data_IF_502508378199
#
_entry.id   IF_502508378199
#
_cell.length_a   1.000
_cell.length_b   1.000
_cell.length_c   1.000
_cell.angle_alpha   90.00
_cell.angle_beta   90.00
_cell.angle_gamma   90.00
#
_symmetry.space_group_name_H-M   'P 1'
#
loop_
_entity.id
_entity.type
_entity.pdbx_description
1 polymer ?
#
# COMPACT_ATOMS: atom_id res chain seq x y z
N UNK A 1 7.92 9.25 11.40
CA UNK A 1 6.34 9.49 10.51
C UNK A 1 6.49 8.29 9.55
N UNK A 2 7.32 8.37 8.32
CA UNK A 2 7.15 8.35 7.07
C UNK A 2 7.18 6.56 7.02
N UNK A 3 7.87 5.90 8.14
CA UNK A 3 7.95 3.85 8.54
C UNK A 3 6.31 3.90 8.86
N UNK A 4 6.13 4.25 9.52
CA UNK A 4 4.64 4.04 9.36
C UNK A 4 3.13 3.73 8.06
N UNK A 5 3.71 4.72 7.54
CA UNK A 5 2.63 4.71 6.26
C UNK A 5 2.08 3.67 4.94
N UNK A 6 3.41 2.86 5.29
CA UNK A 6 3.23 1.50 4.57
C UNK A 6 2.79 0.31 4.87
N UNK A 7 2.25 0.73 6.49
CA UNK A 7 1.95 -0.45 7.36
C UNK A 7 -0.17 -0.09 7.57
N UNK A 8 -0.39 1.16 7.34
CA UNK A 8 -1.79 1.29 6.83
C UNK A 8 -2.27 0.31 5.93
N UNK A 9 -3.37 -0.55 6.35
CA UNK A 9 -3.84 -1.67 5.55
C UNK A 9 -5.27 -1.34 5.34
N UNK A 10 -6.00 -1.66 4.55
CA UNK A 10 -7.45 -1.63 4.59
C UNK A 10 -7.74 -3.22 4.51
N UNK A 11 -9.06 -3.40 5.41
CA UNK A 11 -9.53 -4.82 5.06
C UNK A 11 -11.05 -4.54 4.41
N UNK A 12 -10.89 -5.48 3.53
CA UNK A 12 -12.95 -5.22 3.06
C UNK A 12 -13.24 -6.73 2.62
N UNK A 13 -14.13 -6.60 3.85
CA UNK A 13 -14.89 -8.59 4.08
C UNK A 13 -15.58 -8.50 2.20
N UNK A 14 -15.11 -9.88 1.78
CA UNK A 14 -16.00 -10.04 0.42
C UNK A 14 -16.78 -11.30 -0.02
N UNK A 15 -16.75 -11.93 1.42
CA UNK A 15 -17.65 -13.18 1.92
C UNK A 15 -17.56 -13.22 3.20
N UNK A 16 -18.93 -13.74 3.65
CA UNK A 16 -19.17 -14.09 5.58
C UNK A 16 -17.42 -14.32 5.81
N UNK A 17 -17.06 -14.21 7.34
CA UNK A 17 -15.95 -14.46 7.33
C UNK A 17 -15.09 -14.81 6.92
N UNK A 18 -14.36 -13.98 5.62
CA UNK A 18 -13.65 -13.50 4.60
C UNK A 18 -13.40 -12.59 4.23
N UNK A 19 -11.81 -11.49 3.97
CA UNK A 19 -11.53 -10.60 3.61
C UNK A 19 -9.97 -10.25 2.64
N UNK A 20 -10.27 -9.23 2.15
CA UNK A 20 -8.89 -9.22 1.54
C UNK A 20 -8.19 -8.05 1.87
N UNK A 21 -7.06 -8.00 2.06
CA UNK A 21 -6.13 -6.84 2.50
C UNK A 21 -5.52 -6.27 2.05
N UNK A 22 -5.79 -5.07 1.61
CA UNK A 22 -4.88 -4.07 0.87
C UNK A 22 -3.85 -2.68 1.51
N UNK A 23 -2.85 -2.36 1.36
CA UNK A 23 -1.62 -1.79 1.41
C UNK A 23 -2.29 -0.28 0.76
N UNK A 24 -2.71 0.48 1.54
CA UNK A 24 -3.44 1.75 0.79
C UNK A 24 -2.71 2.88 0.22
N UNK A 25 -1.17 3.16 0.97
CA UNK A 25 -0.36 3.72 0.50
C UNK A 25 0.46 3.39 -0.94
N UNK A 26 0.50 1.62 -0.88
CA UNK A 26 1.07 1.11 -2.06
C UNK A 26 -0.05 0.68 -3.08
N UNK A 27 -1.17 0.74 -3.25
CA UNK A 27 -2.35 0.30 -4.08
C UNK A 27 -2.31 -1.45 -3.85
N UNK A 28 -1.40 -2.13 -3.54
CA UNK A 28 -1.06 -3.38 -3.68
C UNK A 28 -1.93 -4.21 -2.56
N UNK A 29 -2.70 -5.58 -3.24
CA UNK A 29 -3.29 -6.38 -2.76
C UNK A 29 -2.26 -7.41 -1.96
N UNK A 30 -2.58 -7.61 -0.51
CA UNK A 30 -1.55 -8.88 0.41
C UNK A 30 -1.93 -10.22 -0.13
N UNK A 31 -0.94 -10.83 -0.84
CA UNK A 31 -1.59 -12.29 -1.39
C UNK A 31 -0.01 -13.41 -0.72
N UNK A 32 -0.78 -14.89 -0.77
CA UNK A 32 -0.15 -15.90 -0.40
C UNK A 32 0.34 -16.53 -1.34
N UNK A 33 1.72 -17.50 -1.46
CA UNK A 33 1.64 -18.74 -2.01
C UNK A 33 1.47 -19.72 -1.71
N UNK A 34 1.44 -21.22 -2.61
CA UNK A 34 1.41 -22.37 -2.05
C UNK A 34 2.36 -23.03 -0.66
N UNK A 35 3.53 -22.05 -0.84
CA UNK A 35 4.12 -21.92 0.36
C UNK A 35 4.23 -20.99 1.51
N UNK A 36 3.05 -20.54 1.49
CA UNK A 36 2.72 -19.39 2.65
C UNK A 36 3.48 -18.07 3.01
N UNK A 37 4.32 -17.95 1.18
CA UNK A 37 5.20 -16.86 1.12
C UNK A 37 4.25 -15.28 1.24
N UNK A 38 4.44 -14.49 1.93
CA UNK A 38 3.79 -13.20 2.05
C UNK A 38 4.04 -12.28 0.23
N UNK A 39 3.31 -11.86 -0.40
CA UNK A 39 3.68 -10.78 -1.28
C UNK A 39 2.44 -10.03 -1.58
N UNK A 40 3.38 -8.86 -1.85
CA UNK A 40 1.77 -7.68 -2.49
C UNK A 40 1.74 -7.88 -4.04
N UNK A 41 0.82 -7.95 -4.19
CA UNK A 41 0.47 -7.93 -5.94
C UNK A 41 -0.44 -6.64 -6.30
N UNK A 42 -0.27 -6.25 -7.63
CA UNK A 42 -1.28 -5.11 -8.13
C UNK A 42 -2.57 -5.41 -8.30
N UNK A 43 -2.54 -6.79 -8.72
CA UNK A 43 -3.76 -7.15 -9.74
C UNK A 43 -4.51 -8.49 -8.41
N UNK A 44 -5.61 -8.43 -8.28
CA UNK A 44 -6.58 -9.17 -7.53
C UNK A 44 -6.90 -10.38 -7.57
N UNK A 45 -6.23 -11.94 -7.23
CA UNK A 45 -6.73 -13.28 -7.69
C UNK A 45 -7.12 -14.07 -6.07
N UNK A 46 -8.45 -13.70 -6.24
CA UNK A 46 -9.46 -15.00 -5.14
C UNK A 46 -8.27 -15.38 -4.24
N UNK A 47 -7.79 -16.51 -5.01
CA UNK A 47 -7.59 -17.98 -4.25
C UNK A 47 -5.94 -17.37 -3.71
N UNK A 48 -4.95 -16.04 -4.30
CA UNK A 48 -3.95 -16.00 -3.97
C UNK A 48 -4.22 -15.01 -2.22
N UNK A 49 -5.17 -14.02 -2.77
CA UNK A 49 -5.23 -12.75 -2.12
C UNK A 49 -7.00 -12.81 -1.11
N UNK A 50 -7.60 -13.47 -0.83
CA UNK A 50 -8.42 -13.69 0.17
C UNK A 50 -7.95 -14.83 1.46
N UNK A 51 -8.47 -14.02 2.53
CA UNK A 51 -8.32 -15.01 3.72
C UNK A 51 -9.18 -15.35 4.47
N UNK A 52 -9.12 -16.28 5.73
CA UNK A 52 -10.61 -16.31 6.10
C UNK A 52 -9.78 -15.51 7.21
N UNK A 53 -10.83 -14.65 8.19
CA UNK A 53 -10.67 -14.64 9.16
C UNK A 53 -11.14 -15.43 10.76
N UNK A 54 -10.44 -14.98 11.27
CA UNK A 54 -10.85 -16.47 12.79
C UNK A 54 -10.45 -15.45 13.74
N UNK A 55 -11.47 -14.91 14.62
CA UNK A 55 -11.32 -14.02 15.93
C UNK A 55 -11.02 -15.30 17.19
N UNK A 56 -9.52 -15.27 17.54
CA UNK A 56 -9.27 -16.12 18.92
C UNK A 56 -10.06 -15.83 20.05
N UNK A 57 -10.28 -16.65 20.82
CA UNK A 57 -10.63 -16.25 22.44
C UNK A 57 -9.68 -15.48 23.61
N UNK A 58 -8.57 -15.10 22.99
CA UNK A 58 -8.23 -14.36 23.55
C UNK A 58 -8.11 -12.63 22.63
N UNK A 59 -8.76 -12.29 21.63
CA UNK A 59 -9.71 -11.32 21.19
C UNK A 59 -8.39 -10.70 20.05
N UNK A 60 -7.34 -11.54 20.07
CA UNK A 60 -6.31 -11.63 18.58
C UNK A 60 -7.17 -12.06 17.57
N UNK A 61 -6.58 -11.96 15.68
CA UNK A 61 -7.13 -12.32 15.05
C UNK A 61 -6.27 -13.21 14.41
N UNK A 62 -7.11 -14.68 13.83
CA UNK A 62 -5.73 -15.18 12.81
C UNK A 62 -6.39 -14.80 11.34
N UNK A 63 -5.46 -14.60 10.43
CA UNK A 63 -5.65 -14.46 9.07
C UNK A 63 -5.18 -16.60 8.45
N UNK A 64 -6.31 -17.22 7.64
CA UNK A 64 -6.09 -18.10 6.50
C UNK A 64 -5.99 -17.61 5.29
N UNK A 65 -4.85 -18.39 4.53
CA UNK A 65 -5.30 -18.35 3.12
C UNK A 65 -6.66 -19.23 3.03
N UNK A 66 -7.58 -19.03 2.09
CA UNK A 66 -9.09 -19.06 1.77
C UNK A 66 -8.68 -20.42 0.52
N UNK A 67 -7.31 -20.84 -0.11
CA UNK A 67 -7.03 -21.92 -0.83
C UNK A 67 -5.96 -22.62 0.21
N UNK A 68 -5.14 -22.36 0.77
CA UNK A 68 -4.44 -23.28 1.22
C UNK A 68 -4.85 -23.76 2.87
N UNK A 69 -5.41 -22.85 3.24
CA UNK A 69 -5.48 -22.82 4.95
C UNK A 69 -4.31 -22.60 5.38
N UNK A 70 -3.68 -22.32 5.04
CA UNK A 70 -2.07 -21.39 5.80
C UNK A 70 -2.39 -20.73 6.52
N UNK A 71 -1.73 -20.60 8.06
CA UNK A 71 -1.99 -19.24 8.75
C UNK A 71 -0.55 -18.16 7.94
N UNK A 72 -1.25 -16.76 7.77
CA UNK A 72 -0.86 -15.62 7.42
C UNK A 72 0.52 -15.40 8.78
N UNK A 73 1.48 -15.08 8.21
CA UNK A 73 2.68 -14.99 8.91
C UNK A 73 3.69 -14.10 8.13
N UNK A 74 4.14 -13.06 9.52
CA UNK A 74 5.29 -12.23 9.48
C UNK A 74 6.74 -12.85 9.77
N UNK A 75 6.89 -14.12 9.86
CA UNK A 75 7.87 -14.87 10.30
C UNK A 75 9.43 -15.07 9.45
N UNK A 76 10.54 -14.75 9.56
CA UNK A 76 11.44 -15.04 8.79
C UNK A 76 11.62 -16.62 8.42
N UNK A 77 11.76 -16.84 7.04
CA UNK A 77 12.10 -17.93 6.60
C UNK A 77 13.02 -18.94 7.06
N UNK A 78 14.17 -18.42 8.16
CA UNK A 78 15.47 -19.15 8.33
C UNK A 78 14.74 -19.86 9.93
N UNK A 79 13.64 -19.25 10.33
CA UNK A 79 13.16 -20.60 11.29
C UNK A 79 12.56 -21.55 10.99
N UNK A 80 13.50 -22.95 10.79
CA UNK A 80 12.65 -24.14 10.21
C UNK A 80 13.08 -24.92 10.90
N UNK A 81 13.20 -24.92 12.53
CA UNK A 81 12.98 -25.97 13.81
C UNK A 81 12.12 -25.40 15.03
N UNK A 82 11.02 -24.64 14.83
CA UNK A 82 10.20 -24.37 15.54
C UNK A 82 8.66 -25.44 15.13
N UNK A 83 8.07 -25.93 16.26
CA UNK A 83 6.35 -26.67 16.18
C UNK A 83 5.17 -25.91 15.41
N UNK A 84 5.72 -24.52 15.55
CA UNK A 84 4.82 -23.52 15.54
C UNK A 84 5.17 -22.23 14.67
N UNK A 85 4.45 -21.78 13.68
CA UNK A 85 4.69 -20.78 13.01
C UNK A 85 4.35 -19.36 13.93
N UNK A 86 5.15 -18.72 14.38
CA UNK A 86 5.41 -17.75 15.05
C UNK A 86 5.20 -16.36 14.22
N UNK A 87 4.18 -15.67 14.69
CA UNK A 87 4.35 -14.16 14.26
C UNK A 87 2.55 -14.41 13.51
N UNK A 88 1.73 -15.01 13.90
CA UNK A 88 0.17 -15.89 13.50
C UNK A 88 -0.67 -14.67 13.86
N UNK A 89 -0.79 -14.03 15.09
CA UNK A 89 -1.98 -13.34 15.62
C UNK A 89 -1.78 -11.86 15.35
N UNK A 90 -3.03 -11.45 14.92
CA UNK A 90 -2.82 -9.61 14.92
C UNK A 90 -4.14 -9.15 15.72
N UNK A 91 -3.67 -7.75 16.44
CA UNK A 91 -4.07 -7.55 16.99
C UNK A 91 -4.54 -5.57 16.22
N UNK A 92 -6.07 -5.82 15.64
CA UNK A 92 -5.87 -4.41 14.49
C UNK A 92 -5.95 -3.42 15.19
N UNK A 93 -5.04 -2.43 14.74
CA UNK A 93 -5.06 -1.14 15.52
C UNK A 93 -5.61 0.06 14.76
N UNK A 94 -6.26 0.84 15.28
CA UNK A 94 -6.48 1.98 14.87
C UNK A 94 -6.13 3.14 14.43
N UNK A 95 -6.06 3.19 12.95
CA UNK A 95 -4.83 4.02 12.13
C UNK A 95 -5.01 5.72 12.73
N UNK A 96 -3.40 5.84 13.09
CA UNK A 96 -3.39 7.25 13.54
C UNK A 96 -2.90 8.31 12.50
N UNK A 97 -2.46 8.07 11.23
CA UNK A 97 -1.88 8.78 10.29
C UNK A 97 -3.14 9.67 9.57
N UNK A 98 -3.12 10.76 9.16
CA UNK A 98 -3.83 11.65 8.28
C UNK A 98 -4.23 11.39 7.31
N UNK A 99 -4.97 11.31 6.28
CA UNK A 99 -6.07 10.72 5.41
C UNK A 99 -4.69 11.31 4.11
N UNK A 100 -4.06 12.63 4.13
CA UNK A 100 -3.20 13.36 2.99
C UNK A 100 -2.08 12.58 3.28
N UNK A 101 -1.43 11.60 3.90
CA UNK A 101 -0.25 10.97 4.18
C UNK A 101 -0.24 9.76 3.95
N UNK A 102 -1.44 9.36 3.37
CA UNK A 102 -1.89 7.96 2.70
C UNK A 102 -1.43 8.43 1.25
N UNK A 103 -2.18 9.24 0.46
CA UNK A 103 -1.79 9.63 -1.11
C UNK A 103 -0.39 9.76 -1.38
N UNK A 104 -0.18 9.09 -2.52
CA UNK A 104 0.94 9.50 -3.52
C UNK A 104 0.52 10.71 -3.53
N UNK A 105 1.16 12.13 -3.41
CA UNK A 105 0.95 13.37 -4.07
C UNK A 105 1.29 12.83 -5.57
N UNK A 106 0.02 13.13 -6.07
CA UNK A 106 0.71 13.56 -7.56
C UNK A 106 2.04 14.36 -7.96
N UNK A 107 2.65 13.63 -8.44
CA UNK A 107 3.76 14.16 -9.16
C UNK A 107 3.24 15.78 -9.46
N UNK A 108 4.14 17.16 -9.34
CA UNK A 108 3.57 18.33 -9.15
C UNK A 108 4.08 18.71 -11.14
N UNK A 109 3.86 17.63 -11.96
CA UNK A 109 3.31 17.95 -13.70
C UNK A 109 1.95 18.60 -13.86
N UNK A 110 1.21 18.34 -12.90
CA UNK A 110 -0.03 18.81 -12.99
C UNK A 110 -0.01 20.47 -12.83
N UNK A 111 0.74 21.37 -13.92
CA UNK A 111 0.12 22.48 -14.56
C UNK A 111 -0.71 22.80 -13.98
N UNK A 112 -1.66 23.76 -13.07
CA UNK A 112 -2.77 24.29 -12.72
C UNK A 112 -2.90 25.27 -13.99
N UNK A 113 -4.06 24.43 -15.48
CA UNK A 113 -4.68 24.66 -16.03
C UNK A 113 -5.85 25.95 -15.36
N UNK A 114 -6.19 27.03 -14.88
CA UNK A 114 -6.86 27.83 -14.29
C UNK A 114 -7.54 28.04 -15.57
N UNK A 115 -8.17 27.86 -16.35
CA UNK A 115 -9.19 28.80 -17.08
C UNK A 115 -9.75 30.67 -16.74
N UNK A 116 -9.46 31.15 -15.68
CA UNK A 116 -9.96 32.14 -15.25
C UNK A 116 -8.53 32.73 -15.37
N UNK A 117 -7.31 32.27 -15.25
CA UNK A 117 -6.36 33.40 -15.29
C UNK A 117 -5.41 33.86 -16.57
N UNK A 118 -5.11 35.34 -16.52
CA UNK A 118 -4.50 35.80 -17.70
C UNK A 118 -3.66 35.07 -18.77
N UNK A 119 -2.59 34.45 -17.30
CA UNK A 119 -1.40 33.84 -17.90
C UNK A 119 -1.34 32.30 -18.03
N UNK A 120 -2.18 31.77 -19.10
CA UNK A 120 -2.27 30.30 -18.78
C UNK A 120 -1.53 29.38 -18.93
N UNK A 121 0.05 30.02 -19.47
CA UNK A 121 1.00 29.22 -19.50
C UNK A 121 2.20 29.23 -18.44
N UNK A 122 1.86 30.69 -17.33
CA UNK A 122 2.64 30.73 -16.62
C UNK A 122 4.15 31.20 -16.61
N UNK A 123 4.21 32.19 -17.76
CA UNK A 123 5.08 32.89 -18.40
C UNK A 123 6.30 33.71 -17.39
N UNK A 124 4.78 34.28 -17.08
CA UNK A 124 5.52 35.78 -15.89
C UNK A 124 6.12 35.42 -14.52
N UNK A 125 6.60 34.09 -14.35
CA UNK A 125 7.19 33.82 -12.63
C UNK A 125 8.82 33.29 -13.14
N UNK A 126 8.88 33.05 -14.68
CA UNK A 126 10.81 32.50 -15.14
C UNK A 126 10.64 33.48 -16.59
N UNK A 127 11.47 34.93 -16.49
CA UNK A 127 12.04 35.45 -17.22
C UNK A 127 13.34 34.45 -18.33
N UNK A 128 12.85 33.99 -19.66
CA UNK A 128 13.62 33.29 -20.46
C UNK A 128 14.30 34.85 -21.04
N UNK A 129 16.03 34.67 -20.17
CA UNK A 129 16.88 35.61 -20.73
C UNK A 129 17.15 34.92 -22.16
N UNK A 130 16.96 35.83 -23.74
CA UNK A 130 17.44 35.79 -24.48
C UNK A 130 18.34 35.46 -24.86
N UNK A 131 19.10 34.61 -24.91
CA UNK A 131 20.76 34.30 -25.74
C UNK A 131 21.72 35.49 -27.00
N UNK A 132 21.92 36.58 -26.17
CA UNK A 132 22.86 37.58 -27.04
C UNK A 132 23.54 36.79 -27.67
N UNK A 133 23.57 36.78 -29.25
CA UNK A 133 24.69 36.33 -30.33
C UNK A 133 25.21 37.42 -30.04
N UNK A 134 26.78 37.36 -29.55
CA UNK A 134 28.08 38.12 -30.01
C UNK A 134 28.46 37.33 -31.34
N UNK A 135 28.24 38.75 -32.45
CA UNK A 135 28.98 38.62 -33.18
C UNK A 135 30.59 39.14 -33.33
N UNK A 136 31.90 38.05 -32.94
CA UNK A 136 32.97 38.55 -33.14
C UNK A 136 33.20 38.86 -35.03
N UNK A 137 34.37 39.91 -34.86
CA UNK A 137 34.68 40.67 -36.14
C UNK A 137 35.95 39.80 -36.78
#
# INVERSE_FOLDING_TARGET
>A
MLHLRNCVLQLKSVKPGHVVIKGLSSSLFLCVDSGGHLKGQGVYKEDDCSFRELLLADGYTRFLSSSYGIPLSLASRHSSDRPSIPFTRFLPLRNTLPPESLSEQPSDNQRFFNMDSDDLFGMALNPVISPHLSMEK
#
